data_IF_717712694218
#
_entry.id   IF_717712694218
#
_cell.length_a   1.000
_cell.length_b   1.000
_cell.length_c   1.000
_cell.angle_alpha   90.00
_cell.angle_beta   90.00
_cell.angle_gamma   90.00
#
_symmetry.space_group_name_H-M   'P 1'
#
loop_
_entity.id
_entity.type
_entity.pdbx_description
1 polymer ?
#
# COMPACT_ATOMS: atom_id res chain seq x y z
N UNK A 1 69.35 -27.21 -44.78
CA UNK A 1 68.82 -25.65 -45.41
C UNK A 1 67.35 -25.57 -44.35
N UNK A 2 67.49 -24.14 -43.95
CA UNK A 2 66.69 -23.26 -43.60
C UNK A 2 65.65 -24.00 -42.00
N UNK A 3 65.85 -23.35 -41.23
CA UNK A 3 65.43 -22.69 -40.17
C UNK A 3 63.97 -22.90 -39.97
N UNK A 4 63.31 -22.93 -38.75
CA UNK A 4 62.53 -22.80 -38.22
C UNK A 4 62.48 -22.04 -36.56
N UNK A 5 62.76 -21.02 -36.47
CA UNK A 5 62.57 -20.30 -35.54
C UNK A 5 61.12 -20.37 -34.64
N UNK A 6 60.95 -21.37 -33.78
CA UNK A 6 59.49 -21.11 -32.72
C UNK A 6 60.28 -20.17 -31.63
N UNK A 7 59.59 -19.00 -31.97
CA UNK A 7 59.57 -17.71 -30.71
C UNK A 7 58.16 -18.36 -29.88
N UNK A 8 58.98 -18.40 -28.44
CA UNK A 8 58.32 -19.13 -27.54
C UNK A 8 57.28 -18.01 -26.95
N UNK A 9 56.07 -17.70 -27.14
CA UNK A 9 55.51 -16.32 -26.60
C UNK A 9 55.32 -16.66 -25.01
N UNK A 10 56.00 -16.04 -24.49
CA UNK A 10 55.83 -16.14 -23.12
C UNK A 10 54.45 -15.28 -22.97
N UNK A 11 53.68 -16.33 -21.85
CA UNK A 11 52.38 -16.16 -21.65
C UNK A 11 52.18 -14.92 -20.33
N UNK A 12 52.56 -13.91 -20.60
CA UNK A 12 52.58 -12.82 -19.74
C UNK A 12 51.17 -13.08 -18.61
N UNK A 13 51.22 -13.87 -17.90
CA UNK A 13 50.02 -13.74 -16.82
C UNK A 13 49.82 -12.13 -15.84
N UNK A 14 49.32 -11.52 -16.38
CA UNK A 14 48.94 -10.26 -15.62
C UNK A 14 48.17 -10.32 -14.48
N UNK A 15 48.66 -11.37 -12.89
CA UNK A 15 48.19 -11.10 -12.14
C UNK A 15 47.52 -9.51 -11.42
N UNK A 16 46.63 -9.83 -11.71
CA UNK A 16 45.92 -8.68 -11.32
C UNK A 16 45.68 -8.49 -9.91
N UNK A 17 45.79 -8.03 -8.71
CA UNK A 17 46.01 -8.43 -7.23
C UNK A 17 44.30 -7.23 -6.95
N UNK A 18 43.68 -8.40 -6.85
CA UNK A 18 42.42 -7.62 -6.48
C UNK A 18 42.37 -7.76 -5.13
N UNK A 19 42.48 -6.34 -4.59
CA UNK A 19 42.15 -6.22 -3.07
C UNK A 19 40.82 -6.98 -2.14
N UNK A 20 41.89 -7.94 -1.44
CA UNK A 20 41.07 -8.54 -0.54
C UNK A 20 40.21 -7.04 0.67
N UNK A 21 39.03 -6.98 0.64
CA UNK A 21 38.67 -6.06 0.88
C UNK A 21 37.92 -6.39 2.24
N UNK A 22 38.71 -6.42 3.48
CA UNK A 22 38.33 -7.02 4.88
C UNK A 22 37.19 -6.02 5.25
N UNK A 23 36.03 -6.13 4.64
CA UNK A 23 35.14 -4.99 5.43
C UNK A 23 33.58 -5.58 5.25
N UNK A 24 32.96 -6.15 6.20
CA UNK A 24 31.41 -6.50 6.26
C UNK A 24 30.86 -5.76 6.05
N UNK A 25 30.85 -4.48 5.59
CA UNK A 25 30.48 -2.78 5.97
C UNK A 25 29.75 -3.00 4.45
N UNK A 26 30.12 -3.08 3.60
CA UNK A 26 30.26 -3.21 1.90
C UNK A 26 28.76 -4.31 1.77
N UNK A 27 28.76 -5.34 2.59
CA UNK A 27 27.16 -6.27 2.35
C UNK A 27 25.84 -5.52 2.95
N UNK A 28 26.11 -4.39 4.02
CA UNK A 28 25.09 -4.05 4.80
C UNK A 28 24.26 -3.03 3.38
N UNK A 29 25.63 -2.44 3.14
CA UNK A 29 24.77 -1.66 2.48
C UNK A 29 24.17 -1.61 0.99
N UNK A 30 24.72 -2.75 0.36
CA UNK A 30 23.69 -3.16 -0.66
C UNK A 30 22.67 -3.84 -0.50
N UNK A 31 21.90 -4.34 0.90
CA UNK A 31 20.98 -4.50 1.45
C UNK A 31 20.08 -3.63 1.81
N UNK A 32 20.52 -2.46 2.01
CA UNK A 32 19.26 -1.10 2.17
C UNK A 32 18.93 -0.27 1.24
N UNK A 33 19.46 -1.10 -0.31
CA UNK A 33 19.24 -0.06 -1.60
C UNK A 33 18.17 -1.43 -2.25
N UNK A 34 17.73 -2.28 -1.31
CA UNK A 34 16.87 -3.27 -2.23
C UNK A 34 15.58 -3.18 -1.63
N UNK A 35 15.19 -1.54 -1.07
CA UNK A 35 13.88 -1.60 -0.13
C UNK A 35 13.22 -0.71 -1.25
N UNK A 36 13.79 -0.17 -2.54
CA UNK A 36 12.61 0.26 -3.26
C UNK A 36 11.50 -0.47 -4.09
N UNK A 37 10.45 0.13 -3.75
CA UNK A 37 8.73 -0.48 -3.85
C UNK A 37 9.19 -1.22 -5.03
N UNK A 38 8.53 -2.71 -4.78
CA UNK A 38 8.87 -3.65 -5.65
C UNK A 38 7.80 -3.16 -6.44
N UNK A 39 7.99 -3.48 -7.73
CA UNK A 39 7.05 -2.96 -9.04
C UNK A 39 5.44 -3.55 -8.68
N UNK A 40 5.29 -4.80 -8.08
CA UNK A 40 4.29 -5.32 -7.50
C UNK A 40 3.15 -4.76 -6.46
N UNK A 41 3.62 -4.19 -6.02
CA UNK A 41 3.34 -2.99 -4.81
C UNK A 41 2.51 -1.34 -5.36
N UNK A 42 3.39 -1.32 -6.14
CA UNK A 42 3.09 0.63 -7.27
C UNK A 42 1.36 -0.07 -8.14
N UNK A 43 1.91 -1.32 -8.63
CA UNK A 43 0.19 -1.91 -9.31
C UNK A 43 -0.62 -1.85 -8.23
N UNK A 44 -0.60 -2.89 -7.45
CA UNK A 44 -1.85 -3.11 -6.28
C UNK A 44 -2.07 -1.57 -5.81
N UNK A 45 -1.21 -0.50 -5.28
CA UNK A 45 -1.89 0.34 -4.93
C UNK A 45 -2.65 1.53 -6.40
N UNK A 46 -2.05 1.23 -7.45
CA UNK A 46 -2.71 2.00 -8.59
C UNK A 46 -4.30 1.28 -8.95
N UNK A 47 -3.98 -0.16 -8.91
CA UNK A 47 -5.30 -0.77 -9.01
C UNK A 47 -6.62 -0.52 -7.56
N UNK A 48 -5.54 -0.79 -6.86
CA UNK A 48 -6.69 -0.08 -5.61
C UNK A 48 -7.37 1.47 -5.65
N UNK A 49 -6.58 2.60 -6.14
CA UNK A 49 -6.87 3.54 -6.41
C UNK A 49 -8.14 3.83 -7.26
N UNK A 50 -8.19 2.85 -8.51
CA UNK A 50 -9.12 3.01 -9.87
C UNK A 50 -10.45 2.42 -9.29
N UNK A 51 -10.34 1.13 -8.20
CA UNK A 51 -11.76 0.85 -7.34
C UNK A 51 -11.99 1.98 -6.80
N UNK A 52 -11.01 2.55 -6.21
CA UNK A 52 -12.11 3.64 -4.98
C UNK A 52 -12.21 4.85 -5.89
N UNK A 53 -11.52 5.11 -6.82
CA UNK A 53 -11.94 6.11 -7.99
C UNK A 53 -13.62 5.58 -8.60
N UNK A 54 -13.64 4.41 -9.12
CA UNK A 54 -15.19 3.77 -9.77
C UNK A 54 -16.14 3.67 -8.86
N UNK A 55 -15.73 3.27 -7.00
CA UNK A 55 -16.63 3.79 -6.14
C UNK A 55 -17.58 5.09 -5.66
N UNK A 56 -16.48 6.11 -5.73
CA UNK A 56 -16.54 7.36 -5.95
C UNK A 56 -18.06 7.67 -6.82
N UNK A 57 -17.70 7.20 -8.16
CA UNK A 57 -18.61 7.43 -9.47
C UNK A 57 -19.53 7.07 -8.95
N UNK A 58 -20.17 5.59 -8.50
CA UNK A 58 -21.20 4.69 -8.79
C UNK A 58 -22.49 5.23 -7.01
N UNK A 59 -21.02 5.82 -6.38
CA UNK A 59 -21.90 6.37 -4.68
C UNK A 59 -22.25 7.56 -5.29
N UNK A 60 -21.99 8.28 -5.88
CA UNK A 60 -22.59 10.09 -6.71
C UNK A 60 -23.61 9.99 -7.26
N UNK A 61 -24.30 7.95 -7.76
CA UNK A 61 -25.64 7.97 -8.51
C UNK A 61 -26.40 7.50 -7.38
N UNK A 62 -26.00 6.95 -6.20
CA UNK A 62 -26.71 6.62 -5.01
C UNK A 62 -26.61 4.78 -4.89
N UNK A 63 -25.62 4.51 -6.01
CA UNK A 63 -25.30 3.48 -5.99
C UNK A 63 -24.37 2.19 -4.92
N UNK A 64 -25.21 2.23 -3.58
CA UNK A 64 -23.94 2.68 -2.36
C UNK A 64 -23.57 1.16 -2.13
N UNK A 65 -24.51 -0.10 -2.44
CA UNK A 65 -23.99 -1.37 -2.81
C UNK A 65 -22.83 -1.80 -3.80
N UNK A 66 -22.90 -0.80 -4.76
CA UNK A 66 -21.50 -1.20 -5.81
C UNK A 66 -20.36 -0.71 -5.53
N UNK A 67 -20.64 1.10 -4.71
CA UNK A 67 -19.63 1.63 -4.20
C UNK A 67 -18.73 0.71 -2.70
N UNK A 68 -19.26 0.10 -1.67
CA UNK A 68 -19.44 -0.96 -0.89
C UNK A 68 -17.95 -2.07 -1.73
N UNK A 69 -18.67 -3.03 -2.56
CA UNK A 69 -18.03 -4.12 -3.26
C UNK A 69 -16.94 -3.52 -4.29
N UNK A 70 -16.57 -2.00 -4.40
CA UNK A 70 -15.65 -1.64 -5.20
C UNK A 70 -14.89 -1.23 -4.03
N UNK A 71 -14.93 -0.46 -2.92
CA UNK A 71 -14.22 -0.47 -2.19
C UNK A 71 -13.12 -1.68 -1.11
N UNK A 72 -14.40 -2.26 -0.67
CA UNK A 72 -13.80 -3.78 -0.25
C UNK A 72 -12.82 -4.20 -1.20
N UNK A 73 -12.80 -4.48 -2.88
CA UNK A 73 -11.66 -4.99 -3.42
C UNK A 73 -10.89 -3.88 -3.77
N UNK A 74 -10.59 -2.46 -2.97
CA UNK A 74 -10.17 -1.61 -2.96
C UNK A 74 -9.05 -1.91 -1.64
N UNK A 75 -9.06 -2.73 -0.90
CA UNK A 75 -8.43 -2.90 0.41
C UNK A 75 -8.56 -4.26 0.72
N UNK A 76 -8.86 -5.11 -0.67
CA UNK A 76 -8.02 -6.24 -0.95
C UNK A 76 -6.88 -6.27 -1.80
N UNK A 77 -6.76 -5.32 -2.99
CA UNK A 77 -5.71 -4.73 -3.32
C UNK A 77 -4.31 -3.92 -2.52
N UNK A 78 -5.01 -3.10 -1.70
CA UNK A 78 -3.77 -2.60 -1.23
C UNK A 78 -4.62 -2.28 0.40
N UNK A 79 -4.45 -3.31 1.16
CA UNK A 79 -5.08 -3.00 2.58
C UNK A 79 -4.39 -2.28 3.63
N UNK A 80 -3.28 -1.36 2.89
CA UNK A 80 -2.84 -0.18 4.12
C UNK A 80 -3.52 1.62 3.44
N UNK A 81 -4.36 0.74 2.08
CA UNK A 81 -5.35 2.49 1.83
C UNK A 81 -6.24 2.90 2.70
N UNK A 82 -5.55 3.79 3.24
CA UNK A 82 -6.84 4.80 4.51
C UNK A 82 -7.81 5.13 4.03
N UNK A 83 -7.58 6.22 2.75
CA UNK A 83 -9.41 6.61 2.01
C UNK A 83 -10.36 5.57 1.43
N UNK A 84 -9.76 4.25 1.15
CA UNK A 84 -10.96 3.33 0.74
C UNK A 84 -11.67 2.97 2.08
N UNK A 85 -11.08 2.80 3.22
CA UNK A 85 -11.11 2.36 4.01
C UNK A 85 -12.46 3.07 4.86
N UNK A 86 -12.13 4.53 4.78
CA UNK A 86 -12.97 5.85 4.99
C UNK A 86 -13.58 5.62 4.43
N UNK A 87 -13.88 5.62 2.86
CA UNK A 87 -15.26 5.40 2.13
C UNK A 87 -16.12 4.53 2.27
N UNK A 88 -15.63 3.25 2.86
CA UNK A 88 -16.57 2.07 3.16
C UNK A 88 -17.04 2.28 4.16
N UNK A 89 -16.93 3.36 5.38
CA UNK A 89 -17.31 4.09 6.71
C UNK A 89 -19.03 4.80 6.32
N UNK A 90 -18.37 5.11 5.29
CA UNK A 90 -19.65 6.15 4.62
C UNK A 90 -20.58 5.54 4.55
N UNK A 91 -20.45 4.68 3.43
CA UNK A 91 -20.99 3.49 2.21
C UNK A 91 -22.17 2.48 3.37
N UNK A 92 -21.17 1.74 4.38
CA UNK A 92 -21.42 1.15 5.28
C UNK A 92 -22.48 1.88 6.03
N UNK A 93 -22.60 3.53 6.61
CA UNK A 93 -23.29 4.14 7.01
C UNK A 93 -24.26 4.60 6.66
N UNK A 94 -24.36 4.75 5.28
CA UNK A 94 -25.77 4.90 4.35
C UNK A 94 -26.58 3.64 4.16
N UNK A 95 -25.93 2.46 4.55
CA UNK A 95 -26.83 1.39 4.17
C UNK A 95 -27.12 0.54 5.73
N UNK A 96 -27.03 1.67 6.97
CA UNK A 96 -27.24 1.27 8.24
C UNK A 96 -26.37 0.08 8.72
N UNK A 97 -25.43 -0.01 8.23
CA UNK A 97 -24.78 -0.79 8.54
C UNK A 97 -23.56 -0.67 9.68
N UNK A 98 -24.05 0.03 10.92
CA UNK A 98 -23.07 0.95 11.40
C UNK A 98 -21.94 0.30 12.67
N UNK A 99 -22.19 -1.17 12.87
CA UNK A 99 -20.97 -1.88 13.08
C UNK A 99 -19.53 -1.78 11.98
N UNK A 100 -20.15 -2.08 10.67
CA UNK A 100 -19.07 -2.10 9.81
C UNK A 100 -18.29 -0.29 9.44
N UNK A 101 -19.34 0.22 9.21
CA UNK A 101 -18.74 1.30 9.32
C UNK A 101 -18.17 2.34 10.53
N UNK A 102 -17.62 2.10 11.54
CA UNK A 102 -17.35 1.54 13.03
C UNK A 102 -15.89 1.38 12.65
N UNK A 103 -15.93 0.03 12.25
CA UNK A 103 -15.02 -0.93 12.41
C UNK A 103 -13.96 -0.12 11.01
N UNK A 104 -14.40 0.18 9.72
CA UNK A 104 -14.10 0.83 9.03
C UNK A 104 -13.17 2.07 9.03
N UNK A 105 -14.06 3.38 9.99
CA UNK A 105 -13.71 4.19 10.60
C UNK A 105 -11.95 4.05 11.20
N UNK A 106 -12.54 2.53 12.01
CA UNK A 106 -11.14 2.42 13.16
C UNK A 106 -10.23 2.01 12.49
N UNK A 107 -10.42 1.67 11.36
CA UNK A 107 -9.32 1.17 10.35
C UNK A 107 -8.42 2.12 9.53
N UNK A 108 -9.13 3.23 8.96
CA UNK A 108 -8.85 4.21 8.22
C UNK A 108 -7.72 5.06 9.32
N UNK A 109 -7.99 5.16 10.51
CA UNK A 109 -7.46 5.87 11.35
C UNK A 109 -6.26 5.43 12.36
N UNK A 110 -6.40 4.14 12.18
CA UNK A 110 -5.05 3.36 12.37
C UNK A 110 -4.02 3.48 11.24
N UNK A 111 -4.47 3.44 10.26
CA UNK A 111 -3.63 3.66 8.75
C UNK A 111 -3.23 4.70 8.73
N UNK A 112 -4.05 6.11 8.82
CA UNK A 112 -3.78 7.40 8.81
C UNK A 112 -4.10 8.51 10.38
N UNK A 113 -3.20 8.41 11.36
CA UNK A 113 -4.11 9.04 12.80
C UNK A 113 -4.43 10.17 12.54
N UNK A 114 -3.23 11.11 11.41
CA UNK A 114 -3.23 13.05 11.38
C UNK A 114 -4.51 13.15 10.33
N UNK A 115 -5.31 12.01 9.77
CA UNK A 115 -6.37 12.04 8.71
C UNK A 115 -7.39 13.24 9.12
N UNK A 116 -7.14 14.37 9.40
CA UNK A 116 -8.58 15.05 9.72
C UNK A 116 -9.79 14.85 9.12
N UNK A 117 -9.85 14.63 7.92
CA UNK A 117 -11.43 14.55 7.40
C UNK A 117 -11.72 12.97 8.25
N UNK A 118 -11.11 11.56 7.95
CA UNK A 118 -11.45 10.76 8.52
C UNK A 118 -11.68 10.89 9.61
N UNK A 119 -10.94 11.52 11.01
CA UNK A 119 -11.46 11.77 11.58
C UNK A 119 -13.13 12.88 12.16
N UNK A 120 -13.06 13.87 11.56
CA UNK A 120 -14.37 14.62 11.14
C UNK A 120 -15.62 13.49 10.92
N UNK A 121 -15.21 12.21 10.29
CA UNK A 121 -16.05 11.62 9.26
C UNK A 121 -16.50 10.79 10.77
N UNK A 122 -15.56 10.01 11.25
CA UNK A 122 -15.92 9.27 12.61
C UNK A 122 -16.77 9.74 13.79
N UNK A 123 -16.18 11.40 14.09
CA UNK A 123 -16.95 12.17 15.03
C UNK A 123 -18.21 12.08 14.90
N UNK A 124 -18.92 12.56 13.43
CA UNK A 124 -19.86 12.91 13.33
C UNK A 124 -20.58 11.60 13.31
N UNK A 125 -19.64 10.51 12.79
CA UNK A 125 -20.61 9.52 12.71
C UNK A 125 -21.10 8.31 14.22
N UNK A 126 -20.32 9.03 15.18
CA UNK A 126 -20.39 8.52 16.87
C UNK A 126 -21.81 9.40 17.43
N UNK A 127 -21.65 10.73 17.19
CA UNK A 127 -22.78 11.86 17.85
C UNK A 127 -23.72 11.34 17.01
N UNK A 128 -24.24 11.07 15.95
CA UNK A 128 -25.51 10.93 15.12
C UNK A 128 -25.59 8.86 16.08
N UNK A 129 -25.14 8.65 15.73
CA UNK A 129 -25.67 6.77 16.22
C UNK A 129 -25.71 7.12 18.28
N UNK A 130 -24.63 7.62 19.02
CA UNK A 130 -24.72 8.05 20.30
C UNK A 130 -26.42 8.52 20.68
N UNK A 131 -26.58 9.30 19.72
CA UNK A 131 -28.28 10.11 19.68
C UNK A 131 -28.76 9.37 19.90
N UNK A 132 -29.03 8.00 18.86
CA UNK A 132 -30.36 7.44 18.46
C UNK A 132 -30.35 6.25 18.97
N UNK A 133 -29.15 5.50 19.76
CA UNK A 133 -28.91 4.76 20.48
C UNK A 133 -30.04 4.94 21.98
N UNK A 134 -29.59 6.06 22.64
CA UNK A 134 -30.50 6.44 23.91
C UNK A 134 -32.06 6.78 23.85
N UNK A 135 -32.43 7.51 22.30
CA UNK A 135 -34.03 7.52 21.72
C UNK A 135 -34.38 5.91 22.06
N UNK A 136 -33.97 5.19 22.06
CA UNK A 136 -34.64 3.33 21.89
C UNK A 136 -35.03 2.92 23.48
N UNK A 137 -33.95 3.72 24.46
CA UNK A 137 -34.17 2.99 26.07
C UNK A 137 -35.11 3.96 26.89
N UNK A 138 -35.96 4.67 26.12
CA UNK A 138 -37.08 5.39 26.82
C UNK A 138 -38.75 4.48 26.33
#
# INVERSE_FOLDING_TARGET
MAYGLLGSVEEYAIVIPVPVMKTPVVVLVAFLAAVTASPVFADARSDAKSQVEFGINVAQRGLWREAIYRWEKATQLDPTYAAAYNDLGIAYEHEGQLDKARKAYEKALELDPNNAQVRQNYELFKEINDRTGQGKEK
#
